data_IF_679083494433
#
_entry.id   IF_679083494433
#
_cell.length_a   1.000
_cell.length_b   1.000
_cell.length_c   1.000
_cell.angle_alpha   90.00
_cell.angle_beta   90.00
_cell.angle_gamma   90.00
#
_symmetry.space_group_name_H-M   'P 1'
#
loop_
_entity.id
_entity.type
_entity.pdbx_description
1 polymer ?
#
# COMPACT_ATOMS: atom_id res chain seq x y z
N UNK A 1 3.83 6.76 23.11
CA UNK A 1 2.79 6.43 21.26
C UNK A 1 4.11 5.47 20.52
N UNK A 2 3.33 4.50 19.69
CA UNK A 2 3.98 3.98 18.44
C UNK A 2 4.71 5.12 17.90
N UNK A 3 6.37 5.10 16.93
CA UNK A 3 6.58 5.91 16.21
C UNK A 3 5.77 6.01 14.84
N UNK A 4 5.38 7.18 14.24
CA UNK A 4 4.93 7.67 12.75
C UNK A 4 4.89 6.28 11.83
N UNK A 5 4.29 5.42 10.85
CA UNK A 5 5.02 4.97 10.35
C UNK A 5 4.01 5.05 9.21
N UNK A 6 4.13 5.83 7.61
CA UNK A 6 3.38 5.93 6.86
C UNK A 6 3.81 5.68 5.10
N UNK A 7 3.39 5.17 3.80
CA UNK A 7 3.74 4.88 2.94
C UNK A 7 3.47 5.05 1.99
N UNK A 8 3.86 5.38 0.96
CA UNK A 8 3.43 5.70 -0.67
C UNK A 8 3.38 4.63 -1.15
N UNK A 9 2.44 3.84 -2.12
CA UNK A 9 2.05 2.81 -2.28
C UNK A 9 1.68 2.57 -4.10
N UNK A 10 2.86 2.59 -4.83
CA UNK A 10 2.09 3.14 -5.93
C UNK A 10 2.28 1.58 -7.00
N UNK A 11 1.61 1.24 -7.85
CA UNK A 11 1.25 0.13 -8.87
C UNK A 11 2.14 0.37 -9.96
N UNK A 12 3.44 -0.20 -10.65
CA UNK A 12 4.02 0.13 -11.82
C UNK A 12 3.58 0.00 -13.20
N UNK A 13 2.15 0.98 -13.30
CA UNK A 13 1.26 0.48 -14.34
C UNK A 13 1.25 1.16 -15.54
N UNK A 14 2.20 2.18 -15.26
CA UNK A 14 2.41 3.90 -15.78
C UNK A 14 3.30 4.29 -15.11
N UNK A 15 2.87 6.09 -15.51
CA UNK A 15 4.38 7.23 -14.88
C UNK A 15 3.29 7.64 -13.63
N UNK A 16 4.39 8.23 -12.85
CA UNK A 16 4.00 9.05 -11.28
C UNK A 16 3.39 10.33 -12.25
N UNK A 17 1.69 9.97 -12.35
CA UNK A 17 1.05 11.43 -12.09
C UNK A 17 1.09 11.94 -10.88
N UNK A 18 0.82 12.86 -11.29
CA UNK A 18 0.72 14.79 -10.16
C UNK A 18 0.31 13.99 -8.55
N UNK A 19 -0.99 13.44 -8.96
CA UNK A 19 -1.85 13.30 -7.83
C UNK A 19 -1.05 11.96 -7.16
N UNK A 20 -0.22 11.12 -7.30
CA UNK A 20 0.46 9.98 -7.28
C UNK A 20 1.72 11.18 -5.97
N UNK A 21 2.64 11.73 -7.05
CA UNK A 21 3.43 12.69 -6.47
C UNK A 21 3.13 13.32 -4.97
N UNK A 22 1.59 14.27 -5.47
CA UNK A 22 0.86 14.79 -4.09
C UNK A 22 0.77 14.02 -3.01
N UNK A 23 0.19 12.59 -3.25
CA UNK A 23 0.03 11.69 -2.00
C UNK A 23 1.76 11.41 -1.68
N UNK A 24 2.60 11.16 -2.29
CA UNK A 24 3.86 10.86 -1.87
C UNK A 24 4.66 11.46 -1.12
N UNK A 25 4.63 13.12 -1.10
CA UNK A 25 5.00 14.51 -0.93
C UNK A 25 4.41 14.44 0.80
N UNK A 26 3.32 14.52 0.68
CA UNK A 26 2.28 14.73 1.89
C UNK A 26 2.48 13.66 2.49
N UNK A 27 2.65 12.12 2.27
CA UNK A 27 3.63 11.32 3.41
C UNK A 27 4.67 11.45 3.93
N UNK A 28 5.57 11.78 2.77
CA UNK A 28 6.54 11.98 3.12
C UNK A 28 6.76 13.45 4.47
N UNK A 29 6.25 14.47 4.14
CA UNK A 29 6.52 15.58 5.08
C UNK A 29 5.73 15.36 6.43
N UNK A 30 4.58 14.33 6.24
CA UNK A 30 4.58 13.88 7.70
C UNK A 30 4.82 13.36 8.63
N UNK A 31 5.62 12.14 8.07
CA UNK A 31 6.76 11.67 8.12
C UNK A 31 7.91 12.58 9.66
N UNK A 32 8.62 13.30 7.85
CA UNK A 32 9.65 14.40 8.37
C UNK A 32 8.91 14.81 10.12
N UNK A 33 8.10 15.39 9.45
CA UNK A 33 7.42 16.72 10.77
C UNK A 33 7.35 15.47 12.12
N UNK A 34 6.51 14.65 12.53
CA UNK A 34 6.67 13.80 13.59
C UNK A 34 7.62 12.63 13.82
N UNK A 35 8.83 13.10 12.80
CA UNK A 35 10.10 12.14 13.41
C UNK A 35 9.76 10.79 12.92
N UNK A 36 8.93 10.45 12.06
CA UNK A 36 8.30 8.95 11.92
C UNK A 36 9.25 8.33 10.63
N UNK A 37 8.81 7.36 9.85
CA UNK A 37 9.23 6.60 8.93
C UNK A 37 8.43 6.96 7.63
N UNK A 38 8.66 7.37 6.40
CA UNK A 38 8.03 7.23 5.26
C UNK A 38 8.64 6.30 4.26
N UNK A 39 7.64 5.33 4.26
CA UNK A 39 8.14 3.99 3.50
C UNK A 39 7.71 3.36 1.99
N UNK A 40 8.28 3.05 1.13
CA UNK A 40 7.78 2.88 -0.21
C UNK A 40 8.01 1.38 -0.23
N UNK A 41 6.43 0.90 -0.97
CA UNK A 41 6.12 -0.27 -2.09
C UNK A 41 5.79 0.03 -2.80
N UNK A 42 6.20 -0.79 -3.39
CA UNK A 42 5.55 -1.12 -4.87
C UNK A 42 4.57 -2.26 -4.94
N UNK A 43 3.20 -2.12 -5.60
CA UNK A 43 2.12 -3.23 -5.59
C UNK A 43 1.95 -3.63 -7.00
N UNK A 44 3.04 -4.73 -7.40
CA UNK A 44 3.41 -5.75 -8.51
C UNK A 44 2.36 -6.57 -8.79
N UNK A 45 1.46 -6.29 -7.72
CA UNK A 45 0.81 -8.53 -8.08
C UNK A 45 -0.05 -8.43 -8.94
N UNK A 46 -0.23 -7.37 -9.68
CA UNK A 46 -0.58 -7.66 -11.14
C UNK A 46 0.19 -8.02 -12.18
N UNK A 47 0.91 -9.18 -12.41
CA UNK A 47 2.18 -9.11 -13.34
C UNK A 47 1.84 -8.83 -14.86
N UNK A 48 0.50 -8.64 -15.42
CA UNK A 48 0.38 -8.53 -16.75
C UNK A 48 -0.04 -7.02 -16.85
N UNK A 49 0.39 -6.33 -16.15
CA UNK A 49 0.29 -4.37 -16.12
C UNK A 49 1.64 -4.19 -15.36
N UNK A 50 1.99 -4.88 -14.33
CA UNK A 50 3.40 -4.61 -13.78
C UNK A 50 4.92 -4.62 -15.06
N UNK A 51 5.20 -3.63 -14.79
CA UNK A 51 6.43 -4.07 -15.93
C UNK A 51 7.82 -3.06 -14.66
N UNK A 52 9.25 -3.67 -14.86
CA UNK A 52 10.31 -2.64 -13.68
C UNK A 52 10.14 -1.67 -14.41
N UNK A 53 10.31 -1.47 -15.97
CA UNK A 53 10.47 0.18 -16.83
C UNK A 53 9.40 1.17 -15.77
N UNK A 54 8.02 0.69 -15.37
CA UNK A 54 7.20 1.42 -14.84
C UNK A 54 7.82 1.50 -13.00
N UNK A 55 8.42 0.85 -13.02
CA UNK A 55 8.55 0.87 -11.43
C UNK A 55 10.44 2.03 -11.28
N UNK A 56 11.07 1.85 -12.39
CA UNK A 56 12.39 2.49 -12.71
C UNK A 56 11.51 3.98 -12.62
N UNK A 57 10.62 4.51 -13.66
CA UNK A 57 9.98 5.76 -13.23
C UNK A 57 9.49 6.26 -12.32
N UNK A 58 8.76 5.53 -11.34
CA UNK A 58 8.58 5.76 -10.18
C UNK A 58 9.47 6.19 -9.19
N UNK A 59 10.53 5.02 -9.47
CA UNK A 59 11.69 5.76 -8.41
C UNK A 59 12.47 6.59 -8.71
N UNK A 60 12.80 7.12 -10.18
CA UNK A 60 13.64 7.94 -10.64
C UNK A 60 12.45 9.57 -10.59
N UNK A 61 11.11 9.73 -10.61
CA UNK A 61 10.57 10.40 -9.78
C UNK A 61 10.71 11.14 -8.85
N UNK A 62 10.61 9.90 -7.82
CA UNK A 62 10.57 9.82 -6.04
C UNK A 62 12.08 10.45 -5.90
N UNK A 63 12.80 10.63 -6.61
CA UNK A 63 14.22 10.70 -6.18
C UNK A 63 14.53 11.94 -6.97
N UNK A 64 13.80 12.58 -8.41
CA UNK A 64 13.89 13.90 -9.02
C UNK A 64 13.30 14.97 -8.19
N UNK A 65 12.34 14.21 -7.00
CA UNK A 65 11.71 15.17 -6.45
C UNK A 65 12.21 15.47 -4.85
N UNK A 66 13.77 14.73 -4.90
CA UNK A 66 13.98 14.66 -3.49
C UNK A 66 12.97 13.64 -2.23
N UNK A 67 12.30 12.59 -2.85
CA UNK A 67 11.55 12.21 -1.47
C UNK A 67 12.38 11.07 -1.62
N UNK A 68 13.14 10.99 -0.12
CA UNK A 68 14.13 9.54 0.00
C UNK A 68 13.19 8.56 1.20
N UNK A 69 13.85 7.67 1.16
CA UNK A 69 12.84 6.73 2.51
C UNK A 69 13.41 5.63 3.08
N UNK A 70 12.81 5.22 4.21
CA UNK A 70 13.36 4.95 5.60
C UNK A 70 13.90 3.58 5.46
N UNK A 71 13.49 3.10 4.62
CA UNK A 71 13.68 1.36 5.07
C UNK A 71 13.70 0.68 3.33
N UNK A 72 14.11 -0.60 3.41
CA UNK A 72 14.65 -1.27 1.92
C UNK A 72 12.74 -1.58 1.23
N UNK A 73 13.31 -1.08 -0.07
CA UNK A 73 11.93 -0.95 -0.65
C UNK A 73 11.41 -1.97 -0.90
N UNK A 74 9.95 -2.64 -0.66
CA UNK A 74 8.82 -3.73 -0.67
C UNK A 74 8.34 -3.71 -1.79
N UNK A 75 8.54 -5.30 -2.45
CA UNK A 75 7.56 -5.80 -3.70
C UNK A 75 6.61 -6.60 -3.02
N UNK A 76 5.28 -6.11 -3.18
CA UNK A 76 4.24 -7.17 -2.95
C UNK A 76 3.85 -8.26 -3.33
N UNK A 77 4.32 -8.69 -5.08
CA UNK A 77 4.56 -9.95 -5.75
C UNK A 77 5.35 -10.51 -5.21
N UNK A 78 6.62 -10.16 -4.67
CA UNK A 78 7.46 -10.99 -3.52
C UNK A 78 6.61 -11.73 -2.85
N UNK A 79 5.81 -10.92 -1.99
CA UNK A 79 5.24 -11.93 -0.86
C UNK A 79 4.17 -12.75 -1.02
N UNK A 80 3.77 -12.78 -2.35
CA UNK A 80 2.34 -14.19 -2.84
C UNK A 80 2.35 -14.99 -1.86
N UNK A 81 3.58 -15.60 -1.09
CA UNK A 81 3.25 -16.40 0.15
C UNK A 81 2.47 -16.57 1.39
N UNK A 82 3.21 -15.20 1.58
CA UNK A 82 2.68 -14.32 2.57
C UNK A 82 1.24 -14.28 2.59
N UNK A 83 0.70 -13.88 1.78
CA UNK A 83 -0.82 -13.57 1.53
C UNK A 83 -1.52 -14.68 1.27
N UNK A 84 -1.41 -15.43 0.83
CA UNK A 84 -1.95 -17.19 0.77
C UNK A 84 -2.11 -17.66 2.19
N UNK A 85 -0.40 -17.40 3.14
CA UNK A 85 -0.74 -17.51 4.90
C UNK A 85 -1.88 -16.95 4.83
N UNK A 86 -2.11 -15.87 5.10
CA UNK A 86 -3.10 -15.18 5.58
C UNK A 86 -4.40 -15.46 4.89
N UNK A 87 -4.62 -15.70 3.69
CA UNK A 87 -6.24 -16.14 3.00
C UNK A 87 -6.68 -17.30 3.80
N UNK A 88 -5.64 -18.59 3.91
CA UNK A 88 -5.48 -20.01 4.15
C UNK A 88 -6.26 -19.62 5.90
N UNK A 89 -5.60 -18.71 6.57
CA UNK A 89 -5.94 -18.60 7.74
C UNK A 89 -7.25 -17.81 8.20
N UNK A 90 -7.46 -16.63 7.28
CA UNK A 90 -8.82 -16.06 7.52
C UNK A 90 -10.09 -17.39 7.07
N UNK A 91 -9.98 -18.32 6.30
CA UNK A 91 -11.00 -19.45 6.09
C UNK A 91 -10.99 -20.16 7.06
N UNK A 92 -9.59 -20.66 7.63
CA UNK A 92 -9.77 -21.42 9.05
C UNK A 92 -10.22 -20.92 10.63
N UNK A 93 -10.69 -19.28 9.97
CA UNK A 93 -11.26 -18.61 11.38
C UNK A 93 -12.41 -18.07 10.77
N UNK A 94 -13.37 -18.65 9.44
CA UNK A 94 -14.03 -18.40 9.18
C UNK A 94 -14.29 -16.70 9.18
N UNK A 95 -13.23 -15.75 8.60
CA UNK A 95 -13.79 -14.77 8.41
C UNK A 95 -13.49 -14.79 6.75
N UNK A 96 -13.20 -15.59 6.49
CA UNK A 96 -13.31 -15.44 4.67
C UNK A 96 -14.01 -16.90 4.40
N UNK A 97 -14.78 -16.87 3.10
CA UNK A 97 -15.40 -18.15 2.54
C UNK A 97 -14.83 -18.29 0.98
N UNK A 98 -15.08 -19.18 0.62
CA UNK A 98 -14.80 -19.36 -1.06
C UNK A 98 -16.14 -19.65 -1.84
N UNK A 99 -15.71 -18.87 -3.12
CA UNK A 99 -17.59 -18.76 -3.49
C UNK A 99 -16.59 -18.54 -5.05
N UNK A 100 -17.08 -19.09 -6.08
CA UNK A 100 -17.20 -18.76 -7.61
C UNK A 100 -15.41 -19.21 -7.73
N UNK A 101 -14.81 -20.04 -6.88
CA UNK A 101 -12.84 -20.02 -7.08
C UNK A 101 -12.84 -19.00 -7.07
N UNK A 102 -13.17 -17.50 -6.00
CA UNK A 102 -12.18 -16.68 -5.00
C UNK A 102 -12.59 -16.84 -3.88
N UNK A 103 -11.55 -16.07 -2.99
CA UNK A 103 -11.61 -16.28 -1.37
C UNK A 103 -12.15 -14.71 -1.22
N UNK A 104 -13.54 -14.56 -0.65
CA UNK A 104 -14.58 -13.31 -0.55
C UNK A 104 -14.38 -13.31 1.11
N UNK A 105 -14.17 -12.30 1.41
CA UNK A 105 -14.03 -11.54 2.86
C UNK A 105 -15.69 -12.07 3.57
N UNK A 106 -15.71 -12.41 5.01
CA UNK A 106 -17.40 -12.30 5.55
C UNK A 106 -17.17 -10.88 6.23
N UNK A 107 -18.13 -9.80 5.39
CA UNK A 107 -18.14 -8.72 6.12
C UNK A 107 -18.89 -8.66 7.30
N UNK A 108 -18.26 -8.04 8.50
CA UNK A 108 -19.18 -8.35 10.18
C UNK A 108 -20.30 -7.42 9.68
N UNK A 109 -21.45 -7.87 10.59
CA UNK A 109 -22.90 -7.30 10.43
C UNK A 109 -22.78 -6.01 10.99
N UNK A 110 -23.26 -4.88 11.11
CA UNK A 110 -23.69 -3.18 12.14
C UNK A 110 -22.97 -2.48 10.92
N UNK A 111 -22.82 -1.26 11.64
CA UNK A 111 -22.27 0.08 11.20
C UNK A 111 -21.01 -0.48 10.97
N UNK A 112 -20.16 -0.27 9.94
CA UNK A 112 -18.62 0.23 9.99
C UNK A 112 -18.42 1.72 9.43
N UNK A 113 -17.78 2.19 10.78
CA UNK A 113 -17.42 4.02 10.83
C UNK A 113 -16.14 4.14 11.41
N UNK A 114 -15.63 5.18 10.74
CA UNK A 114 -14.13 5.27 11.40
C UNK A 114 -13.98 7.50 11.18
N UNK A 115 -13.27 7.27 12.42
CA UNK A 115 -12.90 9.28 12.01
C UNK A 115 -11.61 9.43 10.86
N UNK A 116 -11.95 10.03 9.77
CA UNK A 116 -10.76 10.01 8.82
C UNK A 116 -10.35 11.35 9.05
N UNK A 117 -8.67 11.28 9.45
CA UNK A 117 -7.76 12.69 9.39
C UNK A 117 -8.41 13.97 8.83
N UNK A 118 -8.81 13.86 7.30
CA UNK A 118 -9.33 14.51 6.35
C UNK A 118 -10.75 14.92 6.68
N UNK A 119 -11.27 14.13 6.32
CA UNK A 119 -12.86 14.42 6.17
C UNK A 119 -14.05 14.00 7.69
N UNK A 120 -13.41 13.63 8.47
CA UNK A 120 -13.87 13.23 9.55
C UNK A 120 -14.72 11.70 9.91
N UNK A 121 -15.94 11.84 10.46
CA UNK A 121 -16.65 10.53 10.62
C UNK A 121 -16.62 10.01 9.20
N UNK A 122 -16.33 9.23 8.60
CA UNK A 122 -17.03 8.12 7.59
C UNK A 122 -17.54 6.69 7.65
#
# INVERSE_FOLDING_TARGET
MSPIRVRFAPSPTGYLHVGGARTALFNWLYARHEGGKFLLRIEDTDKARSTDEHTQVILDGLAWLGLDWDEELVFQGARVKRHQEIADRLLAEGKAYMEEGAIRFRVPPGEIAWEDAVHGRI
#
